data_IF_213174676229
#
_entry.id   IF_213174676229
#
_cell.length_a   1.000
_cell.length_b   1.000
_cell.length_c   1.000
_cell.angle_alpha   90.00
_cell.angle_beta   90.00
_cell.angle_gamma   90.00
#
_symmetry.space_group_name_H-M   'P 1'
#
loop_
_entity.id
_entity.type
_entity.pdbx_description
1 polymer ?
#
# COMPACT_ATOMS: atom_id res chain seq x y z
N UNK A 1 25.56 4.76 7.64
CA UNK A 1 24.13 4.31 7.63
C UNK A 1 23.96 3.30 6.41
N UNK A 2 23.38 2.51 6.43
CA UNK A 2 23.36 1.30 5.29
C UNK A 2 21.59 2.23 4.45
N UNK A 3 22.12 1.88 2.91
CA UNK A 3 20.77 2.73 2.34
C UNK A 3 20.07 1.63 2.11
N UNK A 4 18.62 1.98 2.49
CA UNK A 4 17.36 1.05 2.61
C UNK A 4 17.24 0.24 1.26
N UNK A 5 16.52 -0.19 0.55
CA UNK A 5 16.06 -1.10 -0.02
C UNK A 5 14.97 -0.84 -0.94
N UNK A 6 14.34 -0.13 -2.16
CA UNK A 6 13.16 -0.69 -2.61
C UNK A 6 12.88 -1.14 -3.21
N UNK A 7 11.29 -1.86 -3.49
CA UNK A 7 11.03 -2.75 -3.59
C UNK A 7 9.48 -2.09 -4.39
N UNK A 8 9.62 -2.83 -5.77
CA UNK A 8 8.21 -2.39 -6.18
C UNK A 8 7.53 -3.49 -6.63
N UNK A 9 6.07 -3.75 -6.52
CA UNK A 9 5.52 -4.63 -6.99
C UNK A 9 3.94 -4.35 -7.76
N UNK A 10 4.06 -4.83 -9.00
CA UNK A 10 2.89 -4.47 -9.55
C UNK A 10 2.26 -6.11 -9.94
N UNK A 11 1.01 -5.61 -9.92
CA UNK A 11 -0.48 -6.86 -10.11
C UNK A 11 -1.67 -6.70 -10.23
N UNK A 12 -2.43 -6.84 -11.52
CA UNK A 12 -3.73 -6.21 -12.05
C UNK A 12 -4.65 -6.49 -10.62
N UNK A 13 -5.86 -5.86 -10.97
CA UNK A 13 -6.41 -5.59 -9.80
C UNK A 13 -7.43 -7.27 -9.35
N UNK A 14 -7.74 -7.42 -8.36
CA UNK A 14 -7.81 -8.98 -8.32
C UNK A 14 -6.71 -9.97 -8.44
N UNK A 15 -5.74 -9.77 -8.52
CA UNK A 15 -4.26 -10.77 -8.64
C UNK A 15 -3.45 -11.14 -7.18
N UNK A 16 -4.29 -10.60 -6.28
CA UNK A 16 -3.90 -10.77 -4.22
C UNK A 16 -2.57 -9.98 -4.45
N UNK A 17 -2.12 -9.03 -4.86
CA UNK A 17 -1.29 -8.22 -4.76
C UNK A 17 -1.05 -7.36 -2.98
N UNK A 18 -2.45 -6.83 -2.31
CA UNK A 18 -2.78 -6.43 -1.14
C UNK A 18 -2.45 -7.76 -0.35
N UNK A 19 -2.97 -8.91 -0.58
CA UNK A 19 -2.88 -10.10 0.12
C UNK A 19 -1.36 -10.37 0.52
N UNK A 20 -0.79 -10.16 -0.73
CA UNK A 20 0.37 -10.72 -0.27
C UNK A 20 1.52 -9.43 0.47
N UNK A 21 1.32 -8.37 -0.17
CA UNK A 21 2.34 -7.43 0.47
C UNK A 21 1.28 -7.40 2.29
N UNK A 22 0.70 -7.31 2.73
CA UNK A 22 0.02 -7.84 4.29
C UNK A 22 0.58 -8.66 4.69
N UNK A 23 0.99 -9.92 3.99
CA UNK A 23 1.51 -11.42 4.30
C UNK A 23 2.70 -11.36 4.71
N UNK A 24 3.84 -10.62 3.78
CA UNK A 24 5.62 -9.86 3.67
C UNK A 24 5.34 -9.09 5.21
N UNK A 25 4.68 -8.09 5.05
CA UNK A 25 5.03 -7.42 6.26
C UNK A 25 4.80 -7.75 7.44
N UNK A 26 4.07 -8.94 7.82
CA UNK A 26 3.68 -9.67 9.18
C UNK A 26 4.58 -10.33 9.23
N UNK A 27 5.50 -11.11 7.94
CA UNK A 27 6.95 -11.56 8.30
C UNK A 27 7.97 -11.33 8.44
N UNK A 28 8.25 -9.40 7.99
CA UNK A 28 9.57 -9.34 7.61
C UNK A 28 9.26 -7.69 8.64
N UNK A 29 10.26 -7.43 9.36
CA UNK A 29 10.17 -6.66 10.74
C UNK A 29 10.51 -5.41 10.18
N UNK A 30 11.46 -5.72 9.07
CA UNK A 30 12.52 -4.00 8.69
C UNK A 30 11.67 -3.70 7.38
N UNK A 31 10.49 -4.21 7.00
CA UNK A 31 9.67 -3.84 5.62
C UNK A 31 8.63 -3.10 6.19
N UNK A 32 8.50 -1.57 5.50
CA UNK A 32 7.43 -0.64 5.52
C UNK A 32 6.17 -0.50 4.36
N UNK A 33 5.30 -0.42 4.13
CA UNK A 33 4.60 0.14 3.08
C UNK A 33 4.49 1.30 2.95
N UNK A 34 4.79 1.83 1.51
CA UNK A 34 4.10 3.20 1.11
C UNK A 34 3.07 3.38 1.05
N UNK A 35 2.27 4.06 1.46
CA UNK A 35 0.47 4.15 1.89
C UNK A 35 0.30 5.42 0.34
N UNK A 36 -0.32 5.29 -0.35
CA UNK A 36 -0.14 5.95 -1.97
C UNK A 36 -1.29 6.85 -1.56
N UNK A 37 -1.74 8.28 -2.35
CA UNK A 37 -2.28 9.08 -2.59
C UNK A 37 -3.49 9.08 -3.27
N UNK A 38 -4.99 9.26 -3.29
CA UNK A 38 -5.61 9.18 -4.65
C UNK A 38 -6.77 10.54 -4.24
N UNK A 39 -7.39 11.16 -4.99
CA UNK A 39 -8.36 11.76 -5.57
C UNK A 39 -9.45 10.73 -5.86
N UNK A 40 -9.56 9.74 -6.36
CA UNK A 40 -10.96 8.41 -6.11
C UNK A 40 -11.68 8.50 -4.52
N UNK A 41 -12.64 8.61 -4.13
CA UNK A 41 -13.88 8.40 -3.32
C UNK A 41 -13.16 6.37 -3.06
N UNK A 42 -13.19 6.87 -1.54
CA UNK A 42 -13.24 5.30 -1.52
C UNK A 42 -14.39 4.23 -1.47
N UNK A 43 -13.92 3.24 -1.66
CA UNK A 43 -14.65 2.07 -1.62
C UNK A 43 -15.13 1.73 -0.44
N UNK A 44 -16.45 0.64 -0.55
CA UNK A 44 -16.84 0.33 0.59
C UNK A 44 -16.24 -0.74 1.10
N UNK A 45 -15.59 -0.35 3.21
CA UNK A 45 -14.60 -1.48 3.50
C UNK A 45 -12.93 -1.11 3.31
N UNK A 46 -12.77 0.25 1.97
CA UNK A 46 -11.60 1.33 2.37
C UNK A 46 -11.38 1.67 3.19
N UNK A 47 -10.45 2.35 4.07
CA UNK A 47 -9.98 2.64 5.27
C UNK A 47 -8.72 3.88 4.70
N UNK A 48 -9.16 5.38 5.14
CA UNK A 48 -7.67 6.43 5.00
C UNK A 48 -6.55 6.04 5.77
N UNK A 49 -5.48 6.65 5.02
CA UNK A 49 -4.61 6.47 5.78
C UNK A 49 -3.87 4.46 6.27
N UNK A 50 -4.86 3.84 5.59
CA UNK A 50 -4.34 2.24 5.41
C UNK A 50 -3.92 2.02 3.99
N UNK A 51 -5.39 2.20 3.07
CA UNK A 51 -5.54 1.90 1.60
C UNK A 51 -4.60 2.80 0.48
N UNK A 52 -5.25 4.25 1.56
CA UNK A 52 -4.87 5.15 0.48
C UNK A 52 -4.79 6.40 1.44
N UNK A 53 -4.38 7.54 1.29
CA UNK A 53 -4.44 8.51 1.44
C UNK A 53 -5.57 9.12 0.66
N UNK A 54 -6.79 9.34 1.31
CA UNK A 54 -7.67 9.99 0.19
C UNK A 54 -7.81 11.56 0.32
N UNK A 55 -7.73 12.48 -0.94
CA UNK A 55 -7.82 13.66 -0.64
C UNK A 55 -8.05 14.33 -1.98
N UNK A 56 -8.87 15.46 -1.49
CA UNK A 56 -9.22 16.16 -2.45
C UNK A 56 -8.46 16.44 -3.72
N UNK A 57 -9.17 17.05 -4.85
CA UNK A 57 -8.58 17.80 -6.04
C UNK A 57 -8.50 19.38 -5.57
N UNK A 58 -6.85 19.73 -5.56
CA UNK A 58 -6.28 21.14 -5.59
C UNK A 58 -6.96 22.42 -6.40
#
# INVERSE_FOLDING_TARGET
MPQGQLFVISAPSGAGKTSLVAATIARVSDLTVSVSHTTRSPRPGEVDGRDYHFVDQS
#
